data_IF_187991585580
#
_entry.id   IF_187991585580
#
_cell.length_a   1.000
_cell.length_b   1.000
_cell.length_c   1.000
_cell.angle_alpha   90.00
_cell.angle_beta   90.00
_cell.angle_gamma   90.00
#
_symmetry.space_group_name_H-M   'P 1'
#
loop_
_entity.id
_entity.type
_entity.pdbx_description
1 polymer ?
#
# COMPACT_ATOMS: atom_id res chain seq x y z
N UNK A 1 6.84 -8.59 -8.95
CA UNK A 1 7.49 -7.21 -8.59
C UNK A 1 6.83 -6.64 -10.22
N UNK A 2 6.47 -5.24 -9.69
CA UNK A 2 5.93 -4.47 -10.40
C UNK A 2 6.44 -3.12 -10.72
N UNK A 3 6.43 -2.48 -12.10
CA UNK A 3 7.06 -1.32 -12.03
C UNK A 3 6.68 -0.01 -11.17
N UNK A 4 7.11 0.71 -10.17
CA UNK A 4 6.80 2.07 -9.14
C UNK A 4 5.73 2.56 -9.70
N UNK A 5 5.81 2.83 -11.43
CA UNK A 5 4.75 3.82 -12.12
C UNK A 5 3.44 3.21 -12.09
N UNK A 6 3.41 1.77 -12.60
CA UNK A 6 2.12 0.76 -12.35
C UNK A 6 1.75 0.38 -10.99
N UNK A 7 2.46 0.80 -10.30
CA UNK A 7 1.96 0.19 -8.72
C UNK A 7 0.51 1.14 -8.59
N UNK A 8 0.43 2.06 -8.04
CA UNK A 8 -0.83 2.76 -8.22
C UNK A 8 -1.94 2.36 -8.52
N UNK A 9 -2.37 2.06 -9.89
CA UNK A 9 -3.15 1.78 -10.55
C UNK A 9 -3.78 0.23 -10.22
N UNK A 10 -2.57 -0.43 -9.98
CA UNK A 10 -2.52 -1.79 -9.44
C UNK A 10 -3.24 -2.08 -8.06
N UNK A 11 -2.42 -1.18 -6.83
CA UNK A 11 -3.27 -1.33 -6.07
C UNK A 11 -4.71 -0.67 -5.74
N UNK A 12 -4.71 -0.19 -6.78
CA UNK A 12 -6.36 0.88 -6.19
C UNK A 12 -7.40 -0.16 -7.06
N UNK A 13 -7.06 -0.46 -7.83
CA UNK A 13 -7.89 -2.16 -8.64
C UNK A 13 -8.01 -3.13 -7.53
N UNK A 14 -6.75 -3.37 -6.77
CA UNK A 14 -6.87 -4.36 -5.77
C UNK A 14 -7.84 -3.89 -4.31
N UNK A 15 -7.44 -2.82 -3.99
CA UNK A 15 -8.60 -2.23 -3.14
C UNK A 15 -9.41 -2.40 -3.05
N UNK A 16 -10.41 -2.41 -4.52
CA UNK A 16 -11.43 -2.55 -4.55
C UNK A 16 -12.20 -3.70 -4.42
N UNK A 17 -11.24 -4.22 -4.31
CA UNK A 17 -11.13 -6.53 -4.56
C UNK A 17 -11.58 -6.74 -3.26
N UNK A 18 -10.98 -6.23 -2.54
CA UNK A 18 -10.32 -6.58 -0.99
C UNK A 18 -11.86 -6.72 -0.02
N UNK A 19 -11.44 -8.16 0.42
CA UNK A 19 -12.66 -8.31 1.67
C UNK A 19 -11.86 -8.20 3.19
N UNK A 20 -12.93 -8.12 4.01
CA UNK A 20 -12.35 -7.28 4.92
C UNK A 20 -11.33 -8.34 6.00
N UNK A 21 -10.86 -9.67 5.31
CA UNK A 21 -9.75 -10.48 6.15
C UNK A 21 -8.21 -10.42 5.10
N UNK A 22 -8.59 -9.87 4.34
CA UNK A 22 -7.39 -9.14 2.86
C UNK A 22 -6.91 -7.65 3.19
N UNK A 23 -5.53 -7.80 3.03
CA UNK A 23 -4.46 -6.50 3.03
C UNK A 23 -3.65 -6.75 1.45
N UNK A 24 -3.51 -5.30 1.51
CA UNK A 24 -2.03 -5.40 0.40
C UNK A 24 -1.12 -5.06 0.96
N UNK A 25 0.18 -5.46 0.52
CA UNK A 25 1.48 -4.82 1.33
C UNK A 25 2.44 -4.30 -0.49
N UNK A 26 2.40 -3.38 -0.43
CA UNK A 26 3.57 -3.05 -0.95
C UNK A 26 5.13 -2.65 -0.23
N UNK A 27 6.03 -3.96 -0.78
CA UNK A 27 7.36 -3.33 0.10
C UNK A 27 8.79 -3.01 -1.25
N UNK A 28 9.77 -2.53 -0.94
CA UNK A 28 10.70 -2.79 -1.65
C UNK A 28 11.35 -4.06 -1.94
N UNK A 29 12.04 -4.22 -3.10
CA UNK A 29 12.89 -5.45 -2.92
C UNK A 29 13.86 -6.11 -1.82
N UNK A 30 14.31 -4.98 -0.93
CA UNK A 30 15.44 -5.83 -0.08
C UNK A 30 14.07 -5.70 1.29
N UNK A 31 12.33 -5.69 1.09
CA UNK A 31 11.76 -5.87 2.38
C UNK A 31 11.66 -4.86 3.31
N UNK A 32 13.00 -4.51 3.24
CA UNK A 32 13.27 -3.60 4.93
C UNK A 32 12.21 -2.33 4.98
N UNK A 33 11.64 -1.95 3.66
CA UNK A 33 10.43 -0.90 3.76
C UNK A 33 9.30 -1.46 3.59
N UNK A 34 8.09 -1.22 3.89
CA UNK A 34 6.63 -1.57 3.12
C UNK A 34 5.83 -0.68 3.83
N UNK A 35 4.73 -0.95 3.08
CA UNK A 35 3.30 -0.02 3.25
C UNK A 35 2.11 -1.50 3.10
N UNK A 36 1.47 -1.54 4.26
CA UNK A 36 0.11 -2.32 4.18
C UNK A 36 -0.95 -2.03 3.90
N UNK A 37 -1.69 -1.52 3.46
CA UNK A 37 -3.31 -1.21 3.21
C UNK A 37 -4.45 -2.33 3.57
N UNK A 38 -4.82 -2.41 4.42
CA UNK A 38 -6.36 -3.34 5.14
C UNK A 38 -7.40 -2.38 5.23
N UNK A 39 -8.58 -2.88 4.18
CA UNK A 39 -9.95 -2.44 4.67
C UNK A 39 -10.49 -2.70 5.84
N UNK A 40 -11.05 -1.51 6.45
CA UNK A 40 -11.44 -1.58 7.76
C UNK A 40 -13.63 -1.20 7.99
N UNK A 41 -13.57 -0.88 6.81
CA UNK A 41 -14.88 -0.12 6.49
C UNK A 41 -15.17 -0.46 5.16
N UNK A 42 -16.49 0.03 4.63
CA UNK A 42 -16.87 -0.15 3.54
C UNK A 42 -15.94 0.97 2.50
N UNK A 43 -15.74 2.21 3.11
CA UNK A 43 -14.54 2.88 2.18
C UNK A 43 -13.40 3.32 3.34
N UNK A 44 -13.31 2.98 4.17
CA UNK A 44 -12.26 3.15 5.19
C UNK A 44 -10.89 2.23 4.98
N UNK A 45 -9.90 2.47 4.72
CA UNK A 45 -8.80 1.90 4.83
C UNK A 45 -7.94 2.04 5.94
N UNK A 46 -7.33 1.16 6.23
CA UNK A 46 -5.96 1.53 7.31
C UNK A 46 -4.67 1.48 6.63
N UNK A 47 -3.90 2.13 6.83
CA UNK A 47 -2.66 2.27 6.45
C UNK A 47 -1.59 2.02 7.62
N UNK A 48 -0.80 1.20 7.36
CA UNK A 48 0.59 0.85 7.93
C UNK A 48 1.71 0.76 7.38
N UNK A 49 2.87 1.85 7.77
CA UNK A 49 3.92 2.10 7.17
C UNK A 49 5.23 1.52 8.10
N UNK A 50 5.85 0.99 7.43
CA UNK A 50 7.36 0.53 7.91
C UNK A 50 8.34 0.79 6.97
N UNK A 51 9.20 1.27 7.70
CA UNK A 51 10.22 2.20 6.03
C UNK A 51 10.83 3.42 7.16
N UNK A 52 11.25 4.72 5.99
CA UNK A 52 11.67 6.16 6.50
C UNK A 52 11.02 6.51 7.95
N UNK A 53 9.38 6.28 7.67
CA UNK A 53 8.49 6.93 9.33
C UNK A 53 7.69 5.91 9.44
N UNK A 54 7.70 5.09 10.50
CA UNK A 54 6.93 4.37 10.95
C UNK A 54 5.27 4.75 11.61
N UNK A 55 4.40 4.57 10.33
CA UNK A 55 3.26 5.42 11.02
C UNK A 55 1.95 4.16 10.71
N UNK A 56 0.41 4.58 11.28
CA UNK A 56 -0.21 3.59 11.17
C UNK A 56 -1.83 5.10 11.20
N UNK A 57 -2.78 4.44 10.32
CA UNK A 57 -3.84 5.61 10.28
C UNK A 57 -4.86 5.13 9.33
N UNK A 58 -5.90 5.80 9.49
CA UNK A 58 -7.05 5.48 8.75
C UNK A 58 -7.23 6.49 7.31
N UNK A 59 -7.76 6.11 6.40
CA UNK A 59 -7.64 6.59 5.29
C UNK A 59 -8.98 6.40 4.67
N UNK A 60 -9.64 7.42 3.88
CA UNK A 60 -11.09 7.30 2.99
C UNK A 60 -10.14 6.66 1.56
N UNK A 61 -10.77 5.94 1.01
CA UNK A 61 -10.11 5.16 -0.22
C UNK A 61 -10.59 6.13 -1.23
N UNK A 62 -11.27 6.93 -1.31
CA UNK A 62 -11.18 8.42 -2.50
C UNK A 62 -9.48 8.89 -2.54
N UNK A 63 -8.84 8.69 -1.12
CA UNK A 63 -7.75 9.91 -0.76
C UNK A 63 -6.68 9.15 -1.23
N UNK A 64 -6.82 7.52 -1.33
CA UNK A 64 -6.31 6.55 -1.19
C UNK A 64 -4.87 7.03 -2.48
N UNK A 65 -5.26 7.22 -3.66
CA UNK A 65 -4.66 7.73 -5.20
C UNK A 65 -3.30 8.64 -4.90
N UNK A 66 -4.13 10.07 -3.94
CA UNK A 66 -3.30 10.96 -3.72
C UNK A 66 -1.82 10.17 -2.56
N UNK A 67 -2.45 9.82 -1.65
CA UNK A 67 -1.70 9.38 -0.85
C UNK A 67 -0.31 8.42 -1.34
N UNK A 68 -1.16 7.27 -2.00
CA UNK A 68 0.56 6.43 -2.25
C UNK A 68 1.14 7.01 -3.44
N UNK A 69 1.10 8.45 -3.69
CA UNK A 69 1.83 8.83 -4.66
C UNK A 69 3.10 9.86 -4.20
N UNK A 70 2.40 10.16 -3.00
CA UNK A 70 3.39 10.84 -1.37
C UNK A 70 4.23 9.41 -1.32
N UNK A 71 3.32 8.87 -0.23
CA UNK A 71 3.99 7.62 0.11
C UNK A 71 5.27 7.02 -1.17
N UNK A 72 4.81 6.12 -2.12
CA UNK A 72 5.78 5.83 -2.73
C UNK A 72 7.26 6.60 -2.98
N UNK A 73 7.03 8.20 -3.19
CA UNK A 73 7.97 9.02 -3.33
C UNK A 73 8.77 9.54 -1.55
N UNK A 74 8.12 9.42 -1.01
CA UNK A 74 8.93 9.23 0.24
C UNK A 74 9.39 8.29 0.83
N UNK A 75 9.00 7.18 0.68
CA UNK A 75 9.41 5.30 1.37
C UNK A 75 10.68 4.78 -0.01
N UNK A 76 10.08 5.11 -1.31
CA UNK A 76 10.56 4.44 -2.45
C UNK A 76 11.64 5.57 -3.07
N UNK A 77 12.22 6.01 -2.96
CA UNK A 77 12.67 7.64 -3.68
C UNK A 77 13.45 6.57 -4.69
N UNK A 78 14.12 5.57 -4.54
CA UNK A 78 15.30 4.97 -5.41
C UNK A 78 15.07 3.92 -6.05
N UNK A 79 13.35 3.43 -5.99
CA UNK A 79 12.95 2.13 -6.61
C UNK A 79 11.85 2.10 -7.73
N UNK A 80 12.66 1.22 -8.77
CA UNK A 80 11.75 1.42 -9.15
C UNK A 80 11.04 0.43 -9.67
N UNK A 81 10.87 -0.43 -9.05
CA UNK A 81 10.07 -1.63 -8.94
C UNK A 81 9.62 -2.05 -7.66
N UNK A 82 8.65 -2.49 -7.13
CA UNK A 82 8.09 -2.89 -5.72
C UNK A 82 7.53 -4.53 -5.62
N UNK A 83 7.70 -5.31 -5.00
CA UNK A 83 6.86 -5.95 -4.41
C UNK A 83 5.36 -6.03 -4.16
N UNK A 84 4.25 -6.68 -4.70
CA UNK A 84 2.91 -6.40 -4.58
C UNK A 84 2.59 -7.57 -4.08
N UNK A 85 2.44 -8.07 -2.48
CA UNK A 85 1.72 -9.19 -2.29
C UNK A 85 0.34 -9.09 -1.65
N UNK A 86 -0.98 -10.03 -1.50
CA UNK A 86 -1.71 -10.26 -0.76
C UNK A 86 -1.26 -10.87 0.59
N UNK A 87 -1.67 -10.53 1.69
CA UNK A 87 -1.40 -10.63 3.00
C UNK A 87 -3.28 -10.96 3.45
N UNK A 88 -3.07 -12.19 4.32
CA UNK A 88 -3.97 -12.60 4.89
C UNK A 88 -4.08 -12.03 6.50
N UNK A 89 -4.84 -11.28 7.23
CA UNK A 89 -5.01 -11.32 8.33
C UNK A 89 -5.34 -12.80 9.65
N UNK A 90 -4.22 -13.52 9.85
CA UNK A 90 -4.82 -14.51 10.37
C UNK A 90 -4.82 -14.34 12.34
#
# INVERSE_FOLDING_TARGET
MIDINRTIPAVISRVASLTENQAIRIATFKKDRHITIRRVGEATLFITRHGFTNAEYELDEAKLKKELKTLLKQEFPRSNKVHLSSVSNG
#
